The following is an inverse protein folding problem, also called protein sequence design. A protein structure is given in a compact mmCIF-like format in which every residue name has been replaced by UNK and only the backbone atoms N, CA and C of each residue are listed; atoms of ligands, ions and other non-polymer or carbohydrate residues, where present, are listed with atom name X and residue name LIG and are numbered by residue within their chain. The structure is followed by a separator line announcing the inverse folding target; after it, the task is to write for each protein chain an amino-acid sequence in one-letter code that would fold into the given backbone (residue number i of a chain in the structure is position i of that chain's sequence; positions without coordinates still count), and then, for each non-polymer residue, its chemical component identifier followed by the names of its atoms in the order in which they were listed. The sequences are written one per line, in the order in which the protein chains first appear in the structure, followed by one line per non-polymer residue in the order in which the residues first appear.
data_IF_111887179147
#
_entry.id   IF_111887179147
#
_cell.length_a   1.000
_cell.length_b   1.000
_cell.length_c   1.000
_cell.angle_alpha   90.00
_cell.angle_beta   90.00
_cell.angle_gamma   90.00
#
_symmetry.space_group_name_H-M   'P 1'
#
loop_
_entity.id
_entity.type
_entity.pdbx_description
1 polymer ?
#
# COMPACT_ATOMS: atom_id res chain seq x y z
N UNK A 1 -35.05 3.31 63.93
CA UNK A 1 -34.97 2.47 65.48
C UNK A 1 -33.09 1.50 65.07
N UNK A 2 -32.15 2.06 65.75
CA UNK A 2 -30.98 1.24 65.95
C UNK A 2 -30.06 0.41 65.06
N UNK A 3 -29.33 1.24 64.86
CA UNK A 3 -27.96 1.91 65.46
C UNK A 3 -26.88 0.97 64.67
N UNK A 4 -25.81 2.02 64.40
CA UNK A 4 -23.98 2.17 63.93
C UNK A 4 -23.14 1.27 65.36
N UNK A 5 -22.28 1.05 65.63
CA UNK A 5 -21.14 1.90 65.56
C UNK A 5 -19.79 1.32 64.43
N UNK A 6 -19.83 2.69 63.91
CA UNK A 6 -17.88 3.21 63.80
C UNK A 6 -17.17 2.24 64.89
N UNK A 7 -15.74 2.07 64.17
CA UNK A 7 -14.51 2.17 64.92
C UNK A 7 -13.27 2.35 63.65
N UNK A 8 -12.82 3.85 63.94
CA UNK A 8 -10.97 3.46 63.36
C UNK A 8 -10.63 3.82 64.40
N UNK A 9 -8.98 4.09 64.71
CA UNK A 9 -8.12 4.38 63.74
C UNK A 9 -7.04 3.55 64.48
N UNK A 10 -5.51 4.11 63.82
CA UNK A 10 -4.49 4.15 64.43
C UNK A 10 -3.59 3.02 64.15
N UNK A 11 -2.19 2.98 63.29
CA UNK A 11 -1.15 3.68 63.39
C UNK A 11 0.28 3.51 62.45
N UNK A 12 0.97 4.61 62.33
CA UNK A 12 2.20 4.50 61.53
C UNK A 12 2.94 3.94 63.09
N UNK A 13 4.36 3.94 62.30
CA UNK A 13 5.34 4.36 62.39
C UNK A 13 6.74 4.35 61.89
N UNK A 14 7.10 5.55 61.36
CA UNK A 14 8.66 5.48 60.57
C UNK A 14 9.89 4.94 61.05
N UNK A 15 10.43 4.47 60.39
CA UNK A 15 11.69 4.96 60.96
C UNK A 15 12.87 5.03 59.37
N UNK A 16 13.34 5.83 58.80
CA UNK A 16 15.12 6.52 58.68
C UNK A 16 15.80 5.51 59.17
N UNK A 17 16.76 5.59 58.07
CA UNK A 17 18.39 5.72 58.21
C UNK A 17 18.93 5.11 56.98
N UNK A 18 19.29 6.25 55.83
CA UNK A 18 20.89 7.16 56.12
C UNK A 18 22.03 6.41 55.88
N UNK A 19 22.91 6.75 55.45
CA UNK A 19 24.36 6.84 54.16
C UNK A 19 24.57 5.47 53.98
N UNK A 20 25.50 5.26 52.59
CA UNK A 20 26.70 6.26 52.59
C UNK A 20 27.11 5.70 51.14
N UNK A 21 27.57 6.78 50.32
CA UNK A 21 28.83 6.19 49.62
C UNK A 21 30.16 6.00 49.95
N UNK A 22 30.91 5.29 48.89
CA UNK A 22 32.08 6.38 47.86
C UNK A 22 32.39 5.52 46.48
N UNK A 23 32.57 6.49 45.73
CA UNK A 23 33.39 6.55 44.58
C UNK A 23 34.92 6.51 44.60
N UNK A 24 35.80 5.42 44.07
CA UNK A 24 36.80 6.22 43.82
C UNK A 24 37.11 6.65 42.38
N UNK A 25 37.73 7.77 41.69
CA UNK A 25 38.60 7.51 40.43
C UNK A 25 39.97 6.69 40.44
N UNK A 26 40.35 6.69 39.53
CA UNK A 26 41.37 7.34 38.84
C UNK A 26 41.77 6.01 37.50
N UNK A 27 42.37 7.10 36.03
CA UNK A 27 43.18 7.48 35.94
C UNK A 27 44.21 6.12 35.11
N UNK A 28 44.84 6.99 34.05
CA UNK A 28 45.37 5.72 32.75
C UNK A 28 45.46 6.16 31.58
N UNK A 29 46.22 6.72 31.45
CA UNK A 29 47.02 7.20 30.39
C UNK A 29 47.45 6.10 28.80
N UNK A 30 47.31 6.45 27.78
CA UNK A 30 47.95 6.23 27.02
C UNK A 30 48.55 5.04 26.28
N UNK A 31 48.26 4.62 24.74
CA UNK A 31 49.39 4.21 23.96
C UNK A 31 48.98 4.16 22.45
N UNK A 32 49.60 5.24 21.84
CA UNK A 32 49.45 5.43 20.34
C UNK A 32 50.41 4.51 19.84
N UNK A 33 49.31 3.88 18.78
CA UNK A 33 50.25 3.01 17.28
C UNK A 33 49.41 3.60 16.22
N UNK A 34 50.15 4.41 15.29
CA UNK A 34 49.74 4.68 14.00
C UNK A 34 49.91 2.99 13.21
N UNK A 35 49.24 3.10 12.38
CA UNK A 35 48.99 2.15 10.89
C UNK A 35 48.64 3.42 10.33
N UNK A 36 48.86 3.50 9.37
CA UNK A 36 48.69 4.29 7.70
C UNK A 36 47.79 2.90 6.57
N UNK A 37 46.93 2.91 6.22
CA UNK A 37 47.01 2.22 5.17
C UNK A 37 45.89 2.86 4.35
N UNK A 38 46.27 3.75 3.15
CA UNK A 38 46.51 4.40 2.22
C UNK A 38 44.82 4.24 1.43
N UNK A 39 43.72 4.67 1.44
CA UNK A 39 42.69 4.52 0.45
C UNK A 39 43.30 4.97 -1.07
N UNK A 40 42.63 4.04 -1.99
CA UNK A 40 42.97 4.54 -3.46
C UNK A 40 41.91 5.21 -3.76
N UNK A 41 42.06 6.34 -4.31
CA UNK A 41 41.23 7.40 -5.12
C UNK A 41 41.31 6.51 -6.00
N UNK A 42 40.01 6.87 -6.76
CA UNK A 42 39.30 6.30 -7.99
C UNK A 42 39.33 7.63 -8.48
N UNK A 43 40.14 8.32 -9.17
CA UNK A 43 40.02 9.11 -10.64
C UNK A 43 39.10 9.20 -11.83
N UNK A 44 38.02 9.44 -11.76
CA UNK A 44 37.14 9.08 -12.51
C UNK A 44 37.63 10.92 -13.81
N UNK A 45 37.96 10.03 -14.84
CA UNK A 45 39.33 10.57 -15.92
C UNK A 45 37.90 11.16 -17.11
N UNK A 46 37.38 11.79 -17.56
CA UNK A 46 36.68 12.21 -18.53
C UNK A 46 37.39 12.73 -19.75
N UNK A 47 37.68 11.40 -20.33
CA UNK A 47 38.36 11.84 -21.50
C UNK A 47 38.49 11.00 -22.23
N UNK A 48 37.33 10.24 -22.82
CA UNK A 48 36.92 9.55 -24.29
C UNK A 48 36.75 10.30 -25.42
N UNK A 49 37.44 10.16 -26.11
CA UNK A 49 37.62 10.91 -27.78
C UNK A 49 36.19 10.62 -28.12
N UNK A 50 35.59 11.25 -28.89
CA UNK A 50 34.36 11.09 -29.72
C UNK A 50 34.87 9.94 -30.83
N UNK A 51 33.54 9.03 -30.87
CA UNK A 51 34.13 7.48 -32.33
C UNK A 51 33.81 8.69 -33.68
N UNK A 52 34.79 8.61 -34.11
CA UNK A 52 34.82 8.91 -35.74
C UNK A 52 33.95 8.01 -36.56
N UNK A 53 33.12 8.64 -37.34
CA UNK A 53 32.01 8.01 -38.09
C UNK A 53 32.75 7.58 -39.11
N UNK A 54 32.00 6.37 -39.88
CA UNK A 54 32.87 5.47 -40.72
C UNK A 54 33.72 6.16 -41.97
N UNK A 55 34.31 6.14 -42.59
CA UNK A 55 34.91 7.06 -43.88
C UNK A 55 33.72 6.34 -45.10
N UNK A 56 33.53 7.17 -45.66
CA UNK A 56 32.04 7.01 -46.72
C UNK A 56 33.50 6.48 -47.79
N UNK A 57 33.72 5.53 -48.49
CA UNK A 57 34.17 4.83 -49.52
C UNK A 57 33.50 5.54 -50.62
N UNK A 58 34.43 6.61 -51.18
CA UNK A 58 34.18 7.26 -52.84
C UNK A 58 34.28 5.76 -53.99
N UNK A 59 33.57 5.58 -54.57
CA UNK A 59 33.75 4.30 -55.50
C UNK A 59 34.76 5.77 -56.67
N UNK A 60 35.57 4.72 -57.15
CA UNK A 60 36.21 5.44 -58.41
C UNK A 60 35.47 5.88 -59.35
N UNK A 61 35.10 7.09 -59.99
CA UNK A 61 34.17 7.38 -61.15
C UNK A 61 35.13 6.92 -62.16
N UNK A 62 34.12 6.62 -63.14
CA UNK A 62 34.81 5.39 -64.46
C UNK A 62 34.69 6.99 -65.32
N UNK A 63 35.47 7.49 -65.88
CA UNK A 63 35.44 8.55 -67.03
C UNK A 63 35.00 7.59 -68.49
N UNK A 64 33.76 7.65 -69.03
CA UNK A 64 33.73 7.21 -70.13
C UNK A 64 33.43 8.15 -71.36
N UNK A 65 34.30 8.23 -72.36
CA UNK A 65 34.01 9.31 -73.23
C UNK A 65 33.34 8.57 -74.25
N UNK A 66 31.67 8.98 -74.32
CA UNK A 66 31.08 8.49 -75.72
C UNK A 66 29.69 9.50 -75.67
N UNK A 67 30.35 10.44 -76.85
CA UNK A 67 29.16 11.51 -77.31
C UNK A 67 27.89 10.84 -77.60
N UNK A 68 26.98 11.05 -76.80
CA UNK A 68 25.58 11.54 -77.71
C UNK A 68 24.88 11.89 -77.09
N UNK A 69 24.33 13.29 -78.19
CA UNK A 69 22.98 14.40 -77.38
C UNK A 69 22.02 13.76 -77.27
N UNK A 70 21.49 13.84 -76.29
CA UNK A 70 20.54 13.47 -75.52
C UNK A 70 19.47 14.84 -75.47
N UNK A 71 18.57 14.54 -76.26
CA UNK A 71 17.33 15.43 -76.42
C UNK A 71 16.92 15.93 -74.72
N UNK A 72 16.46 17.23 -74.06
CA UNK A 72 16.09 17.33 -72.87
C UNK A 72 14.83 16.63 -72.65
N UNK A 73 14.68 15.72 -71.51
CA UNK A 73 13.73 14.96 -70.87
C UNK A 73 12.81 15.96 -70.41
N UNK A 74 11.78 16.19 -70.70
CA UNK A 74 10.79 17.41 -70.27
C UNK A 74 10.60 16.30 -68.42
N UNK A 75 10.58 17.91 -67.83
CA UNK A 75 10.33 17.67 -66.21
C UNK A 75 9.29 16.29 -66.05
N UNK A 76 8.96 15.38 -65.97
CA UNK A 76 8.07 14.60 -64.93
C UNK A 76 7.05 15.46 -64.60
N UNK A 77 5.65 15.49 -64.44
CA UNK A 77 5.01 16.55 -64.10
C UNK A 77 4.59 16.17 -62.64
N UNK A 78 5.23 16.90 -61.65
CA UNK A 78 5.44 16.37 -60.41
C UNK A 78 3.73 16.14 -60.05
N UNK A 79 2.93 15.43 -59.74
CA UNK A 79 1.76 15.28 -59.59
C UNK A 79 1.76 16.32 -57.65
N UNK A 80 0.86 16.73 -57.97
CA UNK A 80 0.71 17.69 -56.35
C UNK A 80 0.58 16.42 -55.04
N UNK A 81 0.76 15.95 -53.96
CA UNK A 81 0.62 15.18 -52.99
C UNK A 81 -1.11 15.54 -52.84
N UNK A 82 -2.09 15.69 -54.15
CA UNK A 82 -3.12 16.00 -53.77
C UNK A 82 -4.17 14.72 -52.52
N UNK A 83 -3.18 13.65 -51.78
CA UNK A 83 -4.49 12.97 -50.90
C UNK A 83 -3.53 12.52 -50.25
N UNK A 84 -2.37 13.21 -49.35
CA UNK A 84 -1.91 12.88 -48.14
C UNK A 84 -2.42 13.20 -46.79
N UNK A 85 -3.36 14.16 -46.84
CA UNK A 85 -4.63 14.60 -46.10
C UNK A 85 -5.34 13.50 -46.03
N UNK A 86 -5.72 12.36 -45.42
CA UNK A 86 -5.77 11.66 -44.84
C UNK A 86 -5.63 11.76 -43.28
N UNK A 87 -6.15 12.74 -42.35
CA UNK A 87 -6.16 13.03 -41.19
C UNK A 87 -5.53 12.00 -40.29
N UNK A 88 -4.21 11.91 -40.31
CA UNK A 88 -3.96 10.73 -39.07
C UNK A 88 -4.69 10.97 -37.94
N UNK A 89 -5.33 10.09 -37.51
CA UNK A 89 -6.01 10.37 -36.17
C UNK A 89 -5.51 10.49 -35.04
N UNK A 90 -5.91 11.66 -34.78
CA UNK A 90 -5.12 12.47 -33.90
C UNK A 90 -5.02 11.51 -32.50
N UNK A 91 -3.85 11.13 -32.26
CA UNK A 91 -3.70 9.94 -31.14
C UNK A 91 -4.23 10.37 -29.89
N UNK A 92 -5.41 9.35 -29.41
CA UNK A 92 -6.34 9.36 -28.43
C UNK A 92 -5.15 9.41 -27.20
N UNK A 93 -5.73 10.75 -25.59
CA UNK A 93 -4.59 10.60 -25.13
C UNK A 93 -4.48 9.39 -23.93
N UNK A 94 -3.39 8.81 -23.48
CA UNK A 94 -3.34 7.74 -22.92
C UNK A 94 -4.31 7.55 -22.06
N UNK A 95 -4.99 6.19 -21.93
CA UNK A 95 -5.93 6.27 -20.91
C UNK A 95 -5.08 5.51 -19.55
N UNK A 96 -5.23 6.12 -18.41
CA UNK A 96 -4.76 5.96 -17.44
C UNK A 96 -5.58 5.27 -16.23
N UNK A 97 -4.73 3.86 -15.75
CA UNK A 97 -5.94 3.11 -15.50
C UNK A 97 -5.07 2.81 -13.81
N UNK A 98 -6.05 2.40 -12.83
CA UNK A 98 -7.44 2.51 -12.99
C UNK A 98 -8.04 4.20 -12.55
N UNK A 99 -8.50 4.57 -13.08
CA UNK A 99 -9.36 6.21 -12.80
C UNK A 99 -10.53 6.02 -12.03
N UNK A 100 -11.52 7.08 -11.78
CA UNK A 100 -12.63 7.42 -10.85
C UNK A 100 -13.72 6.21 -11.55
N UNK A 101 -13.71 6.12 -12.82
CA UNK A 101 -15.13 5.43 -13.28
C UNK A 101 -14.46 4.15 -13.11
N UNK A 102 -13.37 3.54 -13.18
CA UNK A 102 -13.25 2.06 -12.41
C UNK A 102 -13.36 1.51 -11.12
N UNK A 103 -13.20 2.84 -10.42
CA UNK A 103 -13.64 2.63 -8.77
C UNK A 103 -15.26 2.71 -8.33
N UNK A 104 -16.01 3.52 -9.11
CA UNK A 104 -17.29 3.60 -9.32
C UNK A 104 -17.83 2.13 -9.78
N UNK A 105 -17.25 1.59 -10.86
CA UNK A 105 -17.74 -0.09 -11.62
C UNK A 105 -17.26 -1.15 -9.95
N UNK A 106 -15.97 -0.75 -9.15
CA UNK A 106 -15.83 -1.82 -8.50
C UNK A 106 -16.89 -1.31 -7.51
N UNK A 107 -17.42 -0.03 -7.06
CA UNK A 107 -18.21 0.14 -5.99
C UNK A 107 -19.80 -0.54 -6.54
N UNK A 108 -19.78 -0.91 -7.41
CA UNK A 108 -21.27 -1.52 -8.16
C UNK A 108 -21.17 -2.87 -7.66
N UNK A 109 -19.92 -3.41 -7.93
CA UNK A 109 -19.47 -4.83 -7.69
C UNK A 109 -19.40 -5.20 -6.13
N UNK A 110 -19.08 -4.33 -5.16
CA UNK A 110 -19.32 -4.22 -3.76
C UNK A 110 -20.48 -4.36 -3.44
N UNK A 111 -21.56 -3.66 -4.00
CA UNK A 111 -22.91 -3.33 -3.41
C UNK A 111 -23.57 -4.41 -4.17
N UNK A 112 -23.01 -5.01 -5.36
CA UNK A 112 -23.93 -6.67 -5.39
C UNK A 112 -23.16 -7.75 -4.84
N UNK A 113 -21.93 -8.03 -4.41
CA UNK A 113 -21.59 -8.75 -3.14
C UNK A 113 -22.01 -8.13 -1.89
N UNK A 114 -22.22 -7.07 -1.30
CA UNK A 114 -22.95 -6.78 0.12
C UNK A 114 -24.73 -7.47 -0.37
N UNK A 115 -25.43 -7.28 -1.35
CA UNK A 115 -26.76 -8.11 -2.18
C UNK A 115 -26.81 -9.54 -1.23
N UNK A 116 -25.36 -10.25 -1.79
CA UNK A 116 -25.11 -11.87 -2.06
C UNK A 116 -24.85 -11.94 -0.45
N UNK A 117 -24.23 -10.93 0.20
CA UNK A 117 -24.11 -11.42 1.84
C UNK A 117 -25.30 -11.71 2.70
N UNK A 118 -25.94 -10.46 2.13
CA UNK A 118 -27.35 -10.24 2.62
C UNK A 118 -28.44 -11.13 2.48
N UNK A 119 -28.16 -12.07 0.99
CA UNK A 119 -29.17 -13.28 1.09
C UNK A 119 -28.82 -14.58 1.47
N UNK A 120 -27.44 -14.61 1.51
CA UNK A 120 -26.55 -15.43 2.58
C UNK A 120 -27.10 -15.72 3.96
N UNK A 121 -26.24 -14.75 4.73
CA UNK A 121 -27.06 -14.56 6.17
C UNK A 121 -28.19 -14.67 6.43
N UNK A 122 -29.34 -13.99 6.09
CA UNK A 122 -30.86 -14.28 5.61
C UNK A 122 -31.03 -15.79 5.64
N UNK A 123 -30.48 -16.68 4.49
CA UNK A 123 -30.39 -18.47 4.57
C UNK A 123 -30.08 -19.14 6.29
N UNK A 124 -28.23 -18.47 6.52
CA UNK A 124 -28.14 -19.14 7.52
C UNK A 124 -29.20 -18.83 8.89
N UNK A 125 -29.45 -17.16 9.11
CA UNK A 125 -30.57 -17.32 10.08
C UNK A 125 -31.15 -18.42 9.67
N UNK A 126 -32.19 -18.64 8.74
CA UNK A 126 -33.32 -19.19 8.78
C UNK A 126 -32.65 -20.82 8.58
N UNK A 127 -31.40 -21.16 8.53
CA UNK A 127 -31.18 -22.71 8.85
C UNK A 127 -30.88 -22.91 9.85
N UNK A 128 -30.47 -21.50 11.12
CA UNK A 128 -29.69 -21.81 12.45
C UNK A 128 -28.49 -22.22 12.21
N UNK A 129 -27.90 -21.81 11.29
CA UNK A 129 -26.62 -22.03 11.46
C UNK A 129 -25.47 -21.82 12.70
N UNK A 130 -24.67 -22.98 13.13
CA UNK A 130 -24.05 -22.58 14.37
C UNK A 130 -24.70 -21.94 15.34
N UNK A 131 -26.38 -22.73 15.49
CA UNK A 131 -27.56 -22.26 16.63
C UNK A 131 -27.79 -20.97 16.47
N UNK A 132 -27.10 -19.77 15.99
CA UNK A 132 -28.08 -18.38 15.35
C UNK A 132 -28.86 -18.39 14.67
N UNK A 133 -29.85 -17.74 15.76
CA UNK A 133 -31.30 -17.40 14.73
C UNK A 133 -31.85 -15.72 14.71
N UNK A 134 -31.12 -15.18 15.19
CA UNK A 134 -31.05 -13.53 15.16
C UNK A 134 -30.28 -12.97 14.13
N UNK A 135 -30.66 -11.63 14.20
CA UNK A 135 -29.44 -10.92 13.24
C UNK A 135 -28.41 -10.31 14.17
N UNK A 136 -29.00 -9.81 15.77
CA UNK A 136 -28.08 -9.53 16.91
C UNK A 136 -27.19 -10.39 17.31
N UNK A 137 -27.71 -11.74 17.55
CA UNK A 137 -26.84 -12.51 17.68
C UNK A 137 -25.94 -12.72 16.44
N UNK A 138 -25.81 -13.01 15.36
CA UNK A 138 -24.82 -12.54 14.08
C UNK A 138 -23.65 -11.62 14.26
N UNK A 139 -24.32 -10.81 14.36
CA UNK A 139 -23.88 -9.12 14.53
C UNK A 139 -22.49 -9.54 15.65
N UNK A 140 -22.18 -10.56 16.41
CA UNK A 140 -21.69 -10.40 17.70
C UNK A 140 -20.89 -11.64 17.21
N UNK A 141 -21.25 -12.73 16.38
CA UNK A 141 -20.78 -13.95 16.34
C UNK A 141 -19.82 -13.87 15.36
N UNK A 142 -18.40 -14.16 15.83
CA UNK A 142 -17.36 -14.07 14.74
C UNK A 142 -17.04 -14.82 13.33
N UNK A 143 -17.67 -15.99 12.91
CA UNK A 143 -17.81 -17.23 11.78
C UNK A 143 -19.20 -15.89 10.84
N UNK A 144 -20.09 -15.36 11.36
CA UNK A 144 -21.09 -14.70 10.90
C UNK A 144 -20.44 -13.33 10.34
N UNK A 145 -19.07 -12.41 10.96
CA UNK A 145 -18.66 -11.45 10.61
C UNK A 145 -17.69 -11.73 9.73
N UNK A 146 -16.32 -12.54 9.67
CA UNK A 146 -15.49 -13.10 8.81
C UNK A 146 -16.29 -13.48 8.03
N UNK A 147 -17.15 -14.50 8.13
CA UNK A 147 -17.66 -14.88 6.88
C UNK A 147 -18.47 -14.11 5.71
N UNK A 148 -19.12 -13.18 6.46
CA UNK A 148 -19.73 -12.19 5.63
C UNK A 148 -18.72 -10.93 5.14
N UNK A 149 -17.45 -10.67 5.56
CA UNK A 149 -16.50 -10.10 5.22
C UNK A 149 -15.65 -10.82 4.11
N UNK A 150 -15.31 -12.03 4.29
CA UNK A 150 -14.53 -12.96 2.98
C UNK A 150 -16.31 -12.97 1.96
N UNK A 151 -17.07 -13.20 1.78
CA UNK A 151 -18.07 -13.52 1.10
C UNK A 151 -17.96 -12.22 -0.12
N UNK A 152 -18.00 -10.82 0.76
CA UNK A 152 -17.88 -9.31 0.31
C UNK A 152 -16.36 -9.93 -0.84
N UNK A 153 -15.55 -9.84 -0.05
CA UNK A 153 -14.01 -9.96 -0.66
C UNK A 153 -13.83 -10.85 -2.08
N UNK A 154 -14.64 -12.35 -1.77
CA UNK A 154 -14.43 -13.04 -2.76
C UNK A 154 -15.73 -12.39 -4.29
N UNK A 155 -16.74 -12.52 -3.34
CA UNK A 155 -17.90 -11.91 -4.42
C UNK A 155 -17.25 -10.67 -5.70
N UNK A 156 -16.77 -9.62 -4.90
CA UNK A 156 -16.22 -8.25 -5.56
C UNK A 156 -14.85 -8.39 -6.25
N UNK A 157 -14.14 -9.63 -5.76
CA UNK A 157 -12.80 -10.04 -6.44
C UNK A 157 -12.98 -10.54 -7.21
N UNK A 158 -13.89 -11.84 -7.80
CA UNK A 158 -14.21 -12.49 -8.61
C UNK A 158 -14.61 -12.50 -9.83
N UNK A 159 -15.83 -11.19 -9.34
CA UNK A 159 -16.34 -10.24 -10.27
C UNK A 159 -15.36 -9.34 -11.46
N UNK A 160 -14.81 -8.54 -10.46
CA UNK A 160 -13.39 -7.81 -10.60
C UNK A 160 -12.46 -8.69 -11.87
N UNK A 161 -12.27 -9.60 -11.44
CA UNK A 161 -11.10 -10.87 -12.08
C UNK A 161 -11.89 -11.20 -13.81
N UNK A 162 -12.76 -11.12 -13.81
CA UNK A 162 -14.05 -11.66 -14.84
C UNK A 162 -14.43 -9.78 -15.94
N UNK A 163 -14.58 -8.99 -15.07
CA UNK A 163 -15.07 -7.87 -16.07
C UNK A 163 -13.67 -6.87 -16.47
N UNK A 164 -12.71 -6.43 -15.39
CA UNK A 164 -11.54 -5.81 -15.86
C UNK A 164 -10.55 -6.21 -16.65
N UNK A 165 -10.61 -7.14 -16.96
CA UNK A 165 -9.86 -7.89 -18.31
C UNK A 165 -10.47 -7.34 -19.87
N UNK A 166 -12.06 -7.38 -19.66
CA UNK A 166 -12.63 -7.17 -20.84
C UNK A 166 -12.27 -5.73 -21.39
N UNK A 167 -12.44 -4.46 -19.85
CA UNK A 167 -12.25 -3.11 -20.59
C UNK A 167 -10.94 -2.50 -20.51
N UNK A 168 -10.11 -3.29 -19.77
CA UNK A 168 -8.68 -2.84 -19.69
C UNK A 168 -7.40 -3.25 -20.84
N UNK A 169 -8.00 -4.80 -21.21
CA UNK A 169 -7.45 -5.27 -22.20
C UNK A 169 -5.75 -6.04 -21.70
N UNK A 170 -5.75 -6.54 -20.02
CA UNK A 170 -4.63 -7.10 -19.80
C UNK A 170 -5.77 -7.50 -18.18
N UNK A 171 -5.09 -8.38 -17.82
CA UNK A 171 -5.34 -9.15 -16.18
C UNK A 171 -5.57 -7.85 -15.71
N UNK A 172 -6.46 -8.47 -14.55
CA UNK A 172 -6.52 -7.24 -13.36
C UNK A 172 -5.02 -7.49 -12.36
N UNK A 173 -4.78 -8.53 -11.98
CA UNK A 173 -3.25 -8.32 -11.80
C UNK A 173 -2.59 -7.17 -12.45
N UNK A 174 -1.87 -7.37 -13.40
CA UNK A 174 -1.65 -6.34 -14.36
C UNK A 174 -2.14 -5.04 -14.78
N UNK A 175 -3.55 -4.74 -14.98
CA UNK A 175 -3.79 -3.22 -14.32
C UNK A 175 -3.79 -2.44 -12.88
N UNK A 176 -3.76 -3.49 -11.77
CA UNK A 176 -3.28 -2.93 -10.61
C UNK A 176 -2.12 -2.99 -10.28
N UNK A 177 -1.00 -3.48 -10.97
CA UNK A 177 0.55 -3.27 -11.02
C UNK A 177 0.98 -4.44 -9.43
N UNK A 178 0.60 -5.47 -9.96
CA UNK A 178 0.83 -6.58 -8.97
C UNK A 178 1.94 -7.29 -9.61
N UNK A 179 3.04 -7.05 -8.77
CA UNK A 179 4.42 -7.26 -9.28
C UNK A 179 5.47 -7.48 -7.73
N UNK A 180 4.93 -9.34 -7.28
CA UNK A 180 5.40 -10.46 -6.56
C UNK A 180 7.32 -10.28 -6.49
N UNK A 181 7.59 -9.78 -7.90
CA UNK A 181 9.29 -10.36 -8.00
C UNK A 181 9.63 -9.18 -7.26
N UNK A 182 9.15 -7.72 -7.83
CA UNK A 182 9.87 -6.21 -6.85
C UNK A 182 9.23 -6.61 -5.29
N UNK A 183 8.33 -7.11 -5.21
CA UNK A 183 8.08 -7.16 -3.66
C UNK A 183 9.42 -8.42 -2.79
N UNK A 184 9.68 -9.04 -3.43
CA UNK A 184 10.46 -10.65 -3.44
C UNK A 184 11.82 -10.24 -2.97
N UNK A 185 11.92 -8.96 -4.33
CA UNK A 185 13.68 -8.43 -4.62
C UNK A 185 14.06 -7.37 -3.62
N UNK A 186 12.86 -6.87 -2.91
CA UNK A 186 13.02 -5.88 -1.96
C UNK A 186 12.34 -6.29 -0.24
N UNK A 187 12.61 -7.48 -0.27
CA UNK A 187 11.75 -8.08 1.10
C UNK A 187 12.35 -7.71 2.14
N UNK A 188 13.68 -7.87 2.60
CA UNK A 188 14.76 -6.79 3.28
C UNK A 188 14.04 -5.60 3.77
N UNK A 189 14.11 -4.77 2.42
CA UNK A 189 13.63 -3.32 2.79
C UNK A 189 12.17 -3.08 3.64
N UNK A 190 11.28 -4.28 2.50
CA UNK A 190 9.85 -3.86 2.85
C UNK A 190 9.66 -4.80 4.21
N UNK A 191 10.28 -5.28 5.13
CA UNK A 191 10.14 -6.35 6.25
C UNK A 191 10.49 -5.18 6.85
N UNK A 192 11.57 -4.62 7.57
CA UNK A 192 12.34 -3.17 7.99
C UNK A 192 10.78 -2.26 8.09
N UNK A 193 10.41 -1.72 6.90
CA UNK A 193 9.45 -0.70 6.78
C UNK A 193 8.59 -1.32 7.95
N UNK A 194 7.78 -2.59 7.73
CA UNK A 194 6.76 -2.91 8.98
C UNK A 194 7.24 -3.17 10.26
N UNK A 195 8.59 -3.38 10.29
CA UNK A 195 8.93 -3.65 12.10
C UNK A 195 8.97 -2.09 12.45
N UNK A 196 9.18 -1.16 11.79
CA UNK A 196 9.25 0.33 12.13
C UNK A 196 7.94 0.74 12.41
N UNK A 197 6.60 0.28 11.32
CA UNK A 197 5.46 1.02 11.69
C UNK A 197 4.74 0.19 13.06
N UNK A 198 5.44 -1.34 12.92
CA UNK A 198 5.12 -2.02 14.38
C UNK A 198 5.64 -1.48 15.32
N UNK A 199 6.81 -0.99 15.74
CA UNK A 199 7.69 -0.06 16.39
C UNK A 199 6.90 1.42 16.76
N UNK A 200 6.33 1.68 16.15
CA UNK A 200 5.89 3.12 16.11
C UNK A 200 4.10 2.29 16.56
N UNK A 201 3.60 1.96 16.31
CA UNK A 201 2.59 1.32 17.08
C UNK A 201 2.75 1.26 18.46
N UNK A 202 3.78 0.22 18.98
CA UNK A 202 4.02 -0.31 20.24
C UNK A 202 4.44 1.40 21.05
N UNK A 203 5.10 2.30 20.39
CA UNK A 203 4.85 3.49 21.00
C UNK A 203 3.59 4.12 21.40
N UNK A 204 3.20 4.15 20.31
CA UNK A 204 1.79 4.86 20.07
C UNK A 204 0.61 4.46 21.24
N UNK A 205 0.87 2.57 21.46
CA UNK A 205 -0.03 1.86 22.55
C UNK A 205 0.63 2.23 23.60
N UNK A 206 1.83 3.11 24.02
CA UNK A 206 2.09 3.32 25.47
C UNK A 206 2.17 4.95 25.44
N UNK A 207 1.92 5.70 24.31
CA UNK A 207 1.63 7.20 24.31
C UNK A 207 0.12 7.60 24.65
N UNK A 208 -0.49 6.54 23.58
CA UNK A 208 -2.08 6.91 23.41
C UNK A 208 -2.94 5.89 23.43
N UNK A 209 -2.94 5.36 24.81
CA UNK A 209 -3.81 3.80 25.11
C UNK A 209 -4.95 3.72 24.63
N UNK A 210 -5.51 3.04 23.80
CA UNK A 210 -6.69 2.96 23.28
C UNK A 210 -7.88 2.43 24.49
N UNK A 211 -9.22 2.65 24.52
CA UNK A 211 -9.82 2.15 25.00
C UNK A 211 -9.88 0.56 26.05
N UNK A 212 -9.80 0.44 27.26
CA UNK A 212 -9.99 -1.06 28.06
C UNK A 212 -11.36 -1.31 27.58
N UNK A 213 -11.82 -2.07 26.41
CA UNK A 213 -12.78 -2.73 26.39
C UNK A 213 -13.20 -2.45 24.53
N UNK A 214 -12.07 -2.51 23.42
CA UNK A 214 -12.21 -2.10 22.46
C UNK A 214 -13.25 -3.14 22.00
N UNK A 215 -13.91 -3.13 20.69
CA UNK A 215 -14.94 -4.17 20.17
C UNK A 215 -13.68 -5.28 19.57
N UNK A 216 -12.92 -4.98 19.29
CA UNK A 216 -11.44 -5.65 18.66
C UNK A 216 -11.07 -6.74 19.85
N UNK A 217 -11.25 -6.53 21.08
CA UNK A 217 -10.79 -7.39 22.30
C UNK A 217 -11.85 -8.52 22.76
N UNK A 218 -12.76 -8.40 22.22
CA UNK A 218 -13.98 -8.81 22.99
C UNK A 218 -14.31 -9.83 21.79
N UNK A 219 -13.94 -9.72 20.46
CA UNK A 219 -14.04 -10.93 19.41
C UNK A 219 -12.76 -11.70 19.80
N UNK A 220 -11.42 -11.56 20.32
CA UNK A 220 -10.70 -12.38 20.77
C UNK A 220 -11.27 -13.16 21.83
N UNK A 221 -11.54 -12.54 22.62
CA UNK A 221 -12.19 -13.13 23.69
C UNK A 221 -13.49 -14.79 23.43
N UNK A 222 -13.72 -14.85 22.27
CA UNK A 222 -14.39 -16.08 21.82
C UNK A 222 -13.50 -17.25 21.76
N UNK A 223 -13.66 -18.33 22.10
CA UNK A 223 -13.04 -19.64 21.78
C UNK A 223 -12.79 -19.76 20.54
N UNK A 224 -11.61 -20.19 20.04
CA UNK A 224 -11.22 -20.18 18.55
C UNK A 224 -10.90 -19.21 17.44
N UNK A 225 -11.86 -18.11 18.33
CA UNK A 225 -11.54 -16.98 17.08
C UNK A 225 -10.49 -15.80 17.00
N UNK A 226 -9.61 -16.06 17.76
CA UNK A 226 -8.66 -15.07 17.78
C UNK A 226 -7.48 -15.88 16.96
N UNK A 227 -7.48 -17.30 16.48
CA UNK A 227 -6.70 -18.02 15.20
C UNK A 227 -7.53 -17.86 13.85
N UNK A 228 -8.83 -17.82 13.93
CA UNK A 228 -9.15 -17.25 13.03
C UNK A 228 -9.34 -15.66 12.36
N UNK A 229 -9.25 -14.69 13.59
CA UNK A 229 -8.84 -13.27 13.56
C UNK A 229 -7.26 -13.18 12.64
N UNK A 230 -6.31 -13.90 13.39
CA UNK A 230 -4.87 -14.36 13.04
C UNK A 230 -4.84 -14.40 12.00
N UNK A 231 -5.08 -15.87 11.30
CA UNK A 231 -5.25 -15.93 9.85
C UNK A 231 -5.73 -15.25 8.98
N UNK A 232 -7.29 -14.39 9.34
CA UNK A 232 -7.89 -13.63 8.57
C UNK A 232 -7.50 -12.17 8.54
N UNK A 233 -6.75 -11.77 9.52
CA UNK A 233 -6.24 -10.03 9.29
C UNK A 233 -4.83 -10.73 9.40
N UNK A 234 -3.93 -11.08 9.27
CA UNK A 234 -2.51 -11.53 8.27
C UNK A 234 -2.74 -12.05 7.43
N UNK A 235 -3.43 -12.63 6.61
CA UNK A 235 -3.50 -13.08 5.51
C UNK A 235 -3.99 -12.59 3.99
N UNK A 236 -5.58 -12.25 4.73
CA UNK A 236 -7.01 -12.36 3.66
C UNK A 236 -7.44 -10.80 3.63
N UNK A 237 -7.03 -10.28 4.76
CA UNK A 237 -7.81 -8.74 5.15
C UNK A 237 -6.93 -7.64 4.20
N UNK A 238 -5.77 -8.30 4.77
CA UNK A 238 -4.04 -7.12 3.82
C UNK A 238 -4.23 -7.45 2.40
N UNK A 239 -4.48 -8.55 1.71
CA UNK A 239 -4.60 -8.41 0.17
C UNK A 239 -5.83 -7.58 -0.24
N UNK A 240 -7.07 -8.03 -0.06
CA UNK A 240 -8.05 -7.39 -0.46
C UNK A 240 -8.35 -5.63 -0.27
N UNK A 241 -7.95 -5.39 1.56
CA UNK A 241 -7.96 -4.20 1.75
C UNK A 241 -6.63 -2.99 0.91
N UNK A 242 -5.44 -3.87 0.36
CA UNK A 242 -4.75 -2.93 -0.24
C UNK A 242 -4.92 -3.13 -1.73
N UNK A 243 -5.79 -3.83 -2.03
CA UNK A 243 -6.59 -3.95 -3.54
C UNK A 243 -7.29 -2.64 -3.90
N UNK A 244 -8.14 -2.64 -2.66
CA UNK A 244 -9.17 -1.34 -2.57
C UNK A 244 -8.26 -0.29 -3.01
N UNK A 245 -7.53 0.37 -1.61
CA UNK A 245 -7.12 1.24 -1.45
C UNK A 245 -5.82 1.45 -2.51
N UNK A 246 -4.78 0.94 -2.29
CA UNK A 246 -3.94 0.90 -3.15
C UNK A 246 -3.57 0.15 -4.94
N UNK A 247 -4.57 -0.26 -4.61
CA UNK A 247 -5.08 -1.14 -6.34
C UNK A 247 -5.89 0.02 -7.17
N UNK A 248 -6.84 0.38 -6.40
CA UNK A 248 -7.87 0.98 -7.04
C UNK A 248 -8.06 3.16 -6.55
N UNK A 249 -8.55 2.93 -5.28
CA UNK A 249 -8.69 4.13 -4.67
C UNK A 249 -7.53 5.25 -4.85
N UNK A 250 -5.98 4.91 -4.26
CA UNK A 250 -5.08 5.87 -4.48
C UNK A 250 -4.90 5.93 -6.07
N UNK A 251 -4.80 5.22 -7.41
CA UNK A 251 -4.24 5.67 -8.10
C UNK A 251 -5.54 6.09 -9.18
N UNK A 252 -6.88 6.12 -9.04
CA UNK A 252 -7.91 6.78 -9.15
C UNK A 252 -7.73 8.16 -8.53
N UNK A 253 -7.36 8.55 -7.21
CA UNK A 253 -7.39 9.66 -6.97
C UNK A 253 -6.41 10.62 -7.86
N UNK A 254 -4.90 10.22 -7.95
CA UNK A 254 -3.76 10.70 -8.35
C UNK A 254 -3.97 10.69 -9.84
N UNK A 255 -4.96 10.56 -10.70
CA UNK A 255 -5.56 10.66 -11.91
C UNK A 255 -6.34 11.65 -12.14
N UNK A 256 -7.34 11.72 -10.64
CA UNK A 256 -8.16 13.00 -10.95
C UNK A 256 -7.40 14.19 -10.72
N UNK A 257 -6.92 14.27 -9.59
CA UNK A 257 -5.49 15.37 -9.29
C UNK A 257 -4.97 15.44 -10.36
N UNK A 258 -4.11 15.16 -11.05
CA UNK A 258 -3.53 15.51 -12.31
C UNK A 258 -4.48 15.65 -13.72
N UNK A 259 -5.97 15.08 -13.31
CA UNK A 259 -6.66 15.42 -14.79
C UNK A 259 -7.16 17.12 -14.29
N UNK A 260 -7.69 17.70 -13.41
CA UNK A 260 -7.89 18.55 -12.71
C UNK A 260 -6.48 19.71 -13.13
N UNK A 261 -5.68 19.17 -12.53
CA UNK A 261 -4.23 20.12 -12.74
C UNK A 261 -3.79 20.32 -14.42
N UNK A 262 -4.15 19.39 -15.20
CA UNK A 262 -3.93 19.87 -16.42
C UNK A 262 -5.35 20.45 -17.46
N UNK A 263 -6.17 20.40 -16.76
CA UNK A 263 -7.65 20.97 -16.90
C UNK A 263 -7.36 22.25 -17.09
N UNK A 264 -7.00 22.60 -15.74
CA UNK A 264 -7.51 24.35 -15.18
C UNK A 264 -5.85 25.30 -15.67
N UNK A 265 -4.78 24.25 -15.48
CA UNK A 265 -3.63 24.94 -15.76
C UNK A 265 -3.30 24.90 -17.41
N UNK A 266 -3.87 24.54 -18.29
CA UNK A 266 -3.89 23.87 -19.87
C UNK A 266 -2.43 22.96 -19.87
N UNK A 267 -2.28 22.45 -19.12
CA UNK A 267 -0.87 21.69 -18.94
C UNK A 267 -0.85 20.74 -20.04
N UNK A 268 0.06 20.00 -20.60
CA UNK A 268 -0.29 18.99 -21.23
C UNK A 268 -0.68 17.77 -20.76
N UNK A 269 -1.03 16.62 -21.44
CA UNK A 269 -1.22 15.18 -20.69
C UNK A 269 -0.53 14.54 -20.11
N UNK A 270 -0.17 14.22 -18.80
CA UNK A 270 1.57 13.64 -18.48
C UNK A 270 1.28 12.28 -19.47
N UNK A 271 2.33 11.62 -19.65
CA UNK A 271 2.97 10.53 -20.59
C UNK A 271 2.76 9.29 -19.85
N UNK A 272 2.62 8.43 -20.35
CA UNK A 272 2.67 6.88 -19.43
C UNK A 272 4.15 7.04 -19.67
N UNK A 273 4.46 5.64 -19.28
CA UNK A 273 6.39 5.51 -18.76
C UNK A 273 6.24 4.36 -20.08
N UNK A 274 7.54 4.02 -20.42
CA UNK A 274 7.83 3.05 -21.20
C UNK A 274 7.28 1.93 -21.33
N UNK A 275 6.65 1.32 -19.88
CA UNK A 275 5.80 0.29 -19.55
C UNK A 275 4.59 0.18 -20.02
N UNK A 276 3.57 1.65 -20.24
CA UNK A 276 2.15 2.12 -19.78
C UNK A 276 1.84 2.50 -19.31
N UNK A 277 2.72 2.93 -17.43
CA UNK A 277 2.06 2.97 -16.77
C UNK A 277 2.14 4.42 -16.10
N UNK A 278 1.01 5.10 -15.82
CA UNK A 278 0.30 6.59 -15.42
C UNK A 278 2.06 7.19 -14.81
N UNK A 279 2.23 8.33 -14.61
CA UNK A 279 3.36 8.93 -14.10
C UNK A 279 2.70 10.38 -13.81
N UNK A 280 2.57 10.08 -12.63
CA UNK A 280 1.81 11.35 -11.78
C UNK A 280 2.81 12.10 -10.92
N UNK A 281 2.16 13.37 -10.70
CA UNK A 281 2.54 14.84 -10.35
C UNK A 281 2.76 13.99 -8.97
N UNK A 282 3.99 15.08 -8.14
CA UNK A 282 4.07 14.66 -6.27
C UNK A 282 3.22 15.49 -5.73
N UNK A 283 2.15 16.82 -6.64
CA UNK A 283 1.05 16.69 -5.72
C UNK A 283 0.27 16.00 -5.84
N UNK A 284 -0.17 15.57 -6.86
CA UNK A 284 -1.44 14.48 -7.02
C UNK A 284 -0.77 13.15 -6.23
N UNK A 285 0.46 12.60 -6.13
CA UNK A 285 0.62 11.38 -5.13
C UNK A 285 0.26 11.88 -3.74
N UNK A 286 0.78 13.59 -3.44
CA UNK A 286 0.76 13.75 -1.65
C UNK A 286 -0.76 13.66 -1.47
N UNK A 287 -1.56 14.56 -1.94
CA UNK A 287 -3.03 14.75 -1.77
C UNK A 287 -3.94 13.23 -1.78
N UNK A 288 -3.45 12.41 -2.61
CA UNK A 288 -3.98 11.10 -2.79
C UNK A 288 -3.62 10.52 -1.84
N UNK A 289 -2.74 10.24 -1.12
CA UNK A 289 -2.09 9.26 -0.54
C UNK A 289 -2.83 9.82 1.21
N UNK A 290 -3.09 11.52 1.34
CA UNK A 290 -3.82 11.64 2.20
C UNK A 290 -5.33 11.54 2.28
N UNK A 291 -5.63 11.55 1.07
CA UNK A 291 -7.42 11.37 0.69
C UNK A 291 -7.56 9.89 0.87
N UNK A 292 -7.01 8.72 0.86
CA UNK A 292 -6.67 7.80 0.84
C UNK A 292 -6.48 6.76 2.12
N UNK A 293 -5.40 7.77 3.06
CA UNK A 293 -5.10 7.00 4.12
C UNK A 293 -6.51 7.96 5.64
N UNK A 294 -7.50 8.79 5.01
CA UNK A 294 -8.42 9.02 5.93
C UNK A 294 -9.13 8.10 6.08
N UNK A 295 -9.95 7.65 4.85
CA UNK A 295 -10.96 6.27 5.19
C UNK A 295 -10.55 4.99 5.51
N UNK A 296 -9.29 4.68 5.06
CA UNK A 296 -8.77 3.90 5.65
C UNK A 296 -8.76 3.67 6.97
N UNK A 297 -8.11 4.45 7.68
CA UNK A 297 -8.08 4.76 9.30
C UNK A 297 -9.37 4.41 9.98
N UNK A 298 -10.67 5.42 9.14
CA UNK A 298 -12.28 5.19 9.71
C UNK A 298 -12.64 3.54 9.27
N UNK A 299 -12.53 3.00 8.41
CA UNK A 299 -12.93 1.92 8.03
C UNK A 299 -12.53 0.94 9.59
N UNK A 300 -11.23 1.25 10.24
CA UNK A 300 -10.98 0.65 11.38
C UNK A 300 -11.42 0.98 12.64
N UNK A 301 -12.31 2.48 12.81
CA UNK A 301 -12.77 3.11 13.87
C UNK A 301 -13.38 2.14 14.71
N UNK A 302 -14.55 1.69 14.35
CA UNK A 302 -14.97 1.00 15.80
C UNK A 302 -14.44 -0.23 16.01
N UNK A 303 -13.43 -0.93 15.30
CA UNK A 303 -12.61 -1.88 15.98
C UNK A 303 -12.15 -1.55 17.15
N UNK A 304 -11.38 0.26 16.81
CA UNK A 304 -10.45 0.73 17.99
C UNK A 304 -10.85 1.61 18.67
N UNK A 305 -12.62 1.34 18.78
CA UNK A 305 -13.62 2.06 19.77
C UNK A 305 -13.28 3.52 19.62
N UNK A 306 -13.60 4.53 18.36
CA UNK A 306 -13.07 5.70 17.94
C UNK A 306 -12.45 6.45 18.46
N UNK A 307 -10.67 5.62 19.12
CA UNK A 307 -9.73 6.07 19.73
C UNK A 307 -9.27 6.87 19.00
N UNK A 308 -8.59 8.01 19.15
CA UNK A 308 -7.62 9.20 18.51
C UNK A 308 -6.49 8.28 18.64
N UNK A 309 -5.95 7.75 19.35
CA UNK A 309 -4.13 7.23 19.29
C UNK A 309 -4.33 6.12 18.16
N UNK A 310 -4.78 5.17 18.06
CA UNK A 310 -5.04 4.37 17.43
C UNK A 310 -5.22 4.86 15.81
N UNK A 311 -6.23 5.84 15.39
CA UNK A 311 -7.03 6.43 14.08
C UNK A 311 -5.35 6.91 13.65
N UNK A 312 -4.84 8.20 14.26
CA UNK A 312 -3.46 8.77 14.00
C UNK A 312 -2.50 7.81 13.48
N UNK A 313 -2.28 6.77 14.18
CA UNK A 313 -1.56 5.77 13.80
C UNK A 313 -1.99 4.72 12.89
N UNK A 314 -3.14 4.41 12.44
CA UNK A 314 -3.71 3.93 10.81
C UNK A 314 -3.45 4.91 10.13
N UNK A 315 -4.11 5.98 9.69
CA UNK A 315 -2.84 7.43 9.39
C UNK A 315 -1.86 7.12 8.87
N UNK A 316 -1.19 7.11 9.75
CA UNK A 316 0.41 7.05 9.60
C UNK A 316 0.42 5.73 8.62
N UNK A 317 0.56 4.12 9.34
CA UNK A 317 1.21 3.39 8.54
C UNK A 317 0.26 3.44 7.47
N UNK A 318 -1.18 3.80 6.90
CA UNK A 318 -1.97 4.33 5.81
C UNK A 318 -0.98 4.85 4.76
N UNK A 319 0.00 5.93 4.91
CA UNK A 319 0.46 6.68 4.27
C UNK A 319 1.91 6.31 3.71
N UNK A 320 2.83 5.07 5.13
CA UNK A 320 4.18 4.41 4.76
C UNK A 320 2.98 3.31 3.75
N UNK A 321 2.21 2.94 3.32
CA UNK A 321 1.40 1.98 2.64
C UNK A 321 1.57 2.39 0.85
N UNK A 322 0.74 3.81 1.20
CA UNK A 322 0.69 4.79 0.07
C UNK A 322 2.24 4.98 -0.87
N UNK A 323 2.85 4.76 0.49
CA UNK A 323 4.12 5.76 0.10
C UNK A 323 5.22 4.53 -0.76
N UNK A 324 4.77 3.40 0.06
CA UNK A 324 5.44 2.39 -0.37
C UNK A 324 4.64 1.88 -2.11
N UNK A 325 3.61 1.72 -1.98
CA UNK A 325 2.87 1.43 -3.30
C UNK A 325 3.47 2.44 -4.54
N UNK A 326 3.82 3.44 -4.11
CA UNK A 326 4.11 4.44 -4.95
C UNK A 326 5.15 4.51 -5.60
N UNK A 327 6.48 4.32 -4.50
CA UNK A 327 7.74 3.96 -4.97
C UNK A 327 8.20 2.87 -5.44
N UNK A 328 7.19 2.00 -4.93
CA UNK A 328 7.52 0.35 -5.69
C UNK A 328 7.08 0.43 -7.06
N UNK A 329 6.02 0.85 -7.32
CA UNK A 329 4.53 0.90 -8.22
C UNK A 329 4.64 -0.95 -8.66
N UNK A 330 4.57 -1.71 -6.76
CA UNK A 330 4.38 -2.86 -6.31
C UNK A 330 2.73 -2.71 -5.77
N UNK A 331 1.90 -3.52 -6.13
CA UNK A 331 0.61 -3.65 -5.06
C UNK A 331 1.41 -4.58 -4.28
N UNK A 332 1.44 -5.48 -4.68
CA UNK A 332 2.20 -7.03 -3.66
C UNK A 332 3.16 -6.53 -2.97
N UNK A 333 4.06 -5.34 -3.07
CA UNK A 333 4.84 -4.67 -1.80
C UNK A 333 4.19 -3.88 -0.77
N UNK A 334 3.44 -3.36 -1.38
CA UNK A 334 2.31 -2.53 0.18
C UNK A 334 1.63 -3.94 0.77
N UNK A 335 0.92 -4.67 0.07
CA UNK A 335 0.48 -6.06 0.57
C UNK A 335 1.56 -6.88 1.12
N UNK A 336 2.85 -7.31 1.22
CA UNK A 336 3.76 -7.42 1.98
C UNK A 336 4.32 -6.76 3.37
N UNK A 337 4.12 -5.42 2.94
CA UNK A 337 4.62 -4.42 4.32
C UNK A 337 3.24 -4.79 5.50
N UNK A 338 2.13 -4.67 4.65
CA UNK A 338 0.79 -4.66 5.39
C UNK A 338 0.26 -6.10 6.74
N UNK A 339 0.63 -7.29 5.48
CA UNK A 339 0.62 -8.30 6.24
C UNK A 339 1.38 -8.48 7.11
N UNK A 340 2.50 -8.16 6.84
CA UNK A 340 3.93 -8.56 7.83
C UNK A 340 3.95 -7.61 9.33
N UNK A 341 3.51 -6.39 8.87
CA UNK A 341 2.54 -5.44 10.29
C UNK A 341 1.81 -6.27 11.12
N UNK A 342 0.70 -6.56 10.39
CA UNK A 342 -0.34 -7.18 10.66
C UNK A 342 0.15 -8.44 11.54
N UNK A 343 1.13 -9.29 10.94
CA UNK A 343 1.85 -10.48 11.74
C UNK A 343 2.67 -10.35 13.04
N UNK A 344 3.25 -9.03 12.59
CA UNK A 344 4.08 -8.40 14.08
C UNK A 344 3.39 -8.50 15.37
N UNK A 345 1.84 -7.53 15.20
CA UNK A 345 1.03 -7.09 15.97
C UNK A 345 0.33 -8.83 16.49
N UNK A 346 0.02 -9.56 15.65
CA UNK A 346 -0.67 -10.58 16.37
C UNK A 346 0.40 -11.42 17.00
N UNK A 347 1.49 -11.62 16.67
CA UNK A 347 2.56 -12.79 17.13
C UNK A 347 2.66 -11.89 18.29
N UNK A 348 2.95 -10.29 19.06
CA UNK A 348 3.05 -10.37 20.39
C UNK A 348 2.02 -10.63 20.73
N UNK A 349 0.84 -10.14 20.65
CA UNK A 349 -0.21 -10.60 21.32
C UNK A 349 -0.38 -12.57 21.73
N UNK A 350 -0.22 -13.40 20.49
CA UNK A 350 -0.08 -14.65 20.78
C UNK A 350 0.89 -14.90 21.69
N UNK A 351 2.41 -14.10 21.85
CA UNK A 351 3.09 -14.44 22.78
C UNK A 351 2.82 -14.06 24.31
N UNK A 352 2.12 -12.80 24.42
CA UNK A 352 2.01 -12.31 25.25
C UNK A 352 0.20 -13.04 25.65
N UNK A 353 0.12 -13.85 25.37
CA UNK A 353 -1.26 -14.44 25.96
C UNK A 353 -1.44 -16.09 26.11
N UNK A 354 0.01 -16.86 25.83
CA UNK A 354 0.43 -18.14 26.10
C UNK A 354 -0.42 -18.87 24.67
N UNK A 355 -0.17 -18.41 23.43
CA UNK A 355 -1.12 -18.80 22.54
C UNK A 355 -2.09 -18.79 22.54
N UNK A 356 -2.94 -17.75 22.69
CA UNK A 356 -4.40 -17.11 22.60
C UNK A 356 -5.44 -18.13 23.74
N UNK A 357 -4.21 -18.11 24.93
CA UNK A 357 -4.89 -19.23 25.95
C UNK A 357 -5.20 -18.26 27.59
N UNK A 358 -4.88 -17.11 27.41
CA UNK A 358 -4.70 -16.43 28.43
C UNK A 358 -4.70 -14.95 27.63
N UNK A 359 -6.02 -14.87 27.30
CA UNK A 359 -6.78 -13.55 27.01
C UNK A 359 -7.12 -12.25 28.11
N UNK A 360 -7.12 -13.18 28.83
CA UNK A 360 -7.92 -12.16 30.55
C UNK A 360 -6.57 -10.97 30.96
N UNK A 361 -5.70 -11.38 29.87
CA UNK A 361 -4.03 -10.77 30.69
C UNK A 361 -3.74 -9.44 29.58
N UNK A 362 -4.47 -9.02 28.25
CA UNK A 362 -4.92 -8.36 27.42
C UNK A 362 -5.41 -6.86 28.43
#
# INVERSE_FOLDING_TARGET
MNSLPEHEPENEPENESAQDTPRPESSGEAEEAHASASEPANEWNPATEPLAAPAVHEDPVFDSPFLGAGIPAEPSPVEPPLFQSFSQPVPRPPVRLPHLGHLLILGVFASFALLCVAGLLSAALHFHLWGIATQQQAATDIHYNLGSEAILYLVTFGVSLLFFPLIWHKSLMAGLQWNGAIALSLRKRLLTTASICFALALVNGFLLPGPENAPIDKMFRTPGAAWLLFGFGVAVAPFFEEMFFRGFLLPALCTACDWVEEKTTHAPVRPLDQTGQPQWSLTAMVISSIATSIPFAFMHAEQTGYSWGPFFLLVGVSLVLCWTRLSTRSLAASVMVHASYNFLLFSIMLIGTDGFRHLDKM
#
